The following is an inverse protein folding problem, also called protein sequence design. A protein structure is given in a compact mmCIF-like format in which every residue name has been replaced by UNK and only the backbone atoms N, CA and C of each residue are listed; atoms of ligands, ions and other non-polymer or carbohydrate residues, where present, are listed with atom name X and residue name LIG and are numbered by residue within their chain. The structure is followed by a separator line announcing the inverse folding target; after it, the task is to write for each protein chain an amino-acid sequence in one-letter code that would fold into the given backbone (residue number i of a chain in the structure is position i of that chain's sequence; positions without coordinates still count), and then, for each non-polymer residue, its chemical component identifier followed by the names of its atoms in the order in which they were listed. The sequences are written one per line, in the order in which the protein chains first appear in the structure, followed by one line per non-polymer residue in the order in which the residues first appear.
data_IF_580734181762
#
_entry.id   IF_580734181762
#
_cell.length_a   1.000
_cell.length_b   1.000
_cell.length_c   1.000
_cell.angle_alpha   90.00
_cell.angle_beta   90.00
_cell.angle_gamma   90.00
#
_symmetry.space_group_name_H-M   'P 1'
#
loop_
_entity.id
_entity.type
_entity.pdbx_description
1 polymer ?
#
# COMPACT_ATOMS: atom_id res chain seq x y z
N UNK A 1 -26.34 -3.21 -17.15
CA UNK A 1 -24.52 -3.75 -17.30
C UNK A 1 -23.75 -3.18 -17.61
N UNK A 2 -22.44 -2.92 -16.51
CA UNK A 2 -21.63 -2.34 -17.10
C UNK A 2 -20.27 -3.09 -17.46
N UNK A 3 -20.29 -3.34 -18.35
CA UNK A 3 -18.79 -3.76 -18.63
C UNK A 3 -17.86 -2.65 -18.08
N UNK A 4 -16.77 -3.54 -17.58
CA UNK A 4 -15.49 -3.12 -17.22
C UNK A 4 -14.67 -3.55 -17.28
N UNK A 5 -14.53 -3.96 -18.63
CA UNK A 5 -13.26 -4.33 -19.61
C UNK A 5 -12.72 -2.48 -19.06
N UNK A 6 -11.71 -2.72 -18.22
CA UNK A 6 -10.30 -1.68 -18.18
C UNK A 6 -9.03 -2.65 -17.41
N UNK A 7 -8.17 -3.51 -17.79
CA UNK A 7 -6.75 -3.49 -17.24
C UNK A 7 -5.62 -2.94 -17.63
N UNK A 8 -6.02 -1.65 -17.32
CA UNK A 8 -4.90 -0.39 -16.54
C UNK A 8 -5.30 -0.72 -15.32
N UNK A 9 -4.14 -1.23 -14.74
CA UNK A 9 -3.98 -1.49 -13.60
C UNK A 9 -4.03 0.25 -12.83
N UNK A 10 -4.81 0.62 -11.72
CA UNK A 10 -4.75 1.96 -11.37
C UNK A 10 -3.88 2.03 -10.28
N UNK A 11 -3.23 2.83 -10.96
CA UNK A 11 -1.83 3.02 -10.09
C UNK A 11 -2.03 4.62 -9.32
N UNK A 12 -1.73 4.45 -8.20
CA UNK A 12 -1.63 5.35 -7.08
C UNK A 12 -0.87 6.23 -6.78
N UNK A 13 -0.62 7.25 -6.99
CA UNK A 13 0.57 8.24 -6.13
C UNK A 13 1.19 7.62 -4.65
N UNK A 14 1.92 7.59 -3.80
CA UNK A 14 2.20 7.71 -2.69
C UNK A 14 1.99 9.12 -2.21
N UNK A 15 2.14 10.30 -2.49
CA UNK A 15 1.37 11.71 -1.88
C UNK A 15 -0.19 11.40 -1.70
N UNK A 16 -1.12 10.92 -2.96
CA UNK A 16 -2.28 10.69 -2.90
C UNK A 16 -2.88 9.53 -1.36
N UNK A 17 -1.89 9.04 -0.94
CA UNK A 17 -2.45 8.15 0.08
C UNK A 17 -1.75 8.64 1.06
N UNK A 18 -0.58 9.49 1.25
CA UNK A 18 -0.19 10.33 2.23
C UNK A 18 -1.50 10.97 2.56
N UNK A 19 -2.20 12.23 1.99
CA UNK A 19 -2.69 12.84 2.26
C UNK A 19 -4.26 12.45 2.25
N UNK A 20 -4.59 11.24 1.95
CA UNK A 20 -5.84 10.64 2.44
C UNK A 20 -6.16 9.68 3.87
N UNK A 21 -4.76 9.71 4.32
CA UNK A 21 -4.37 8.93 5.67
C UNK A 21 -3.86 9.86 6.52
N UNK A 22 -3.23 10.38 6.08
CA UNK A 22 -2.93 11.68 7.27
C UNK A 22 -1.44 11.43 7.32
N UNK A 23 -0.66 10.22 7.02
CA UNK A 23 0.92 9.34 7.35
C UNK A 23 1.91 10.46 6.24
N UNK A 24 2.75 10.61 7.01
CA UNK A 24 4.01 10.95 5.91
C UNK A 24 4.45 9.84 5.00
N UNK A 25 4.67 10.32 3.46
CA UNK A 25 4.61 9.43 2.60
C UNK A 25 6.06 8.75 3.27
N UNK A 26 7.40 9.13 3.72
CA UNK A 26 8.25 8.26 4.38
C UNK A 26 7.74 7.31 5.13
N UNK A 27 6.68 7.28 5.85
CA UNK A 27 6.41 6.47 6.71
C UNK A 27 5.60 5.28 6.42
N UNK A 28 4.81 5.66 5.28
CA UNK A 28 4.25 5.06 4.08
C UNK A 28 4.83 3.94 3.42
N UNK A 29 6.37 4.45 3.12
CA UNK A 29 7.28 3.54 2.72
C UNK A 29 7.97 2.53 3.16
N UNK A 30 8.07 3.14 4.87
CA UNK A 30 8.67 2.38 5.77
C UNK A 30 8.10 0.87 5.67
N UNK A 31 7.01 1.23 6.33
CA UNK A 31 5.98 0.56 7.03
C UNK A 31 5.38 -0.75 5.94
N UNK A 32 5.14 0.04 4.88
CA UNK A 32 3.97 -0.85 4.36
C UNK A 32 4.66 -1.87 3.18
N UNK A 33 5.91 -1.00 2.72
CA UNK A 33 6.65 -1.22 1.12
C UNK A 33 8.28 -2.03 2.10
N UNK A 34 8.56 -1.84 3.21
CA UNK A 34 9.97 -2.23 3.80
C UNK A 34 10.72 -2.00 2.55
N UNK A 35 10.96 -1.43 1.76
CA UNK A 35 12.48 -0.61 1.54
C UNK A 35 11.99 0.13 0.39
N UNK A 36 12.71 0.96 -0.54
CA UNK A 36 12.76 1.69 -1.62
C UNK A 36 11.42 1.51 -2.94
N UNK A 37 9.94 1.26 -2.81
CA UNK A 37 9.70 1.75 -3.76
C UNK A 37 10.18 3.08 -4.49
N UNK A 38 11.09 2.12 -5.85
CA UNK A 38 11.71 3.67 -6.80
C UNK A 38 10.68 4.03 -7.73
N UNK A 39 9.36 3.77 -8.02
CA UNK A 39 8.51 4.01 -8.35
C UNK A 39 7.62 4.66 -7.74
N UNK A 40 7.04 6.27 -7.74
CA UNK A 40 6.53 6.69 -6.49
C UNK A 40 4.58 6.80 -6.58
N UNK A 41 5.02 6.03 -7.58
CA UNK A 41 3.39 5.18 -8.02
C UNK A 41 3.32 3.65 -8.03
N UNK A 42 2.17 3.32 -7.10
CA UNK A 42 1.65 2.03 -6.78
C UNK A 42 0.51 1.38 -7.57
N UNK A 43 0.56 0.20 -8.19
CA UNK A 43 -1.41 0.08 -8.28
C UNK A 43 -1.53 -0.65 -6.96
N UNK A 44 -3.41 -0.67 -7.25
CA UNK A 44 -3.86 -1.06 -6.27
C UNK A 44 -3.93 -2.88 -5.62
N UNK A 45 -2.89 -3.23 -6.32
CA UNK A 45 -2.81 -4.83 -6.10
C UNK A 45 -1.19 -5.30 -5.20
N UNK A 46 -0.28 -4.24 -5.63
CA UNK A 46 0.24 -3.75 -4.60
C UNK A 46 0.29 -3.10 -3.47
N UNK A 47 -0.64 -2.11 -3.59
CA UNK A 47 -1.29 -1.36 -2.26
C UNK A 47 -1.90 -2.88 -1.10
N UNK A 48 -3.29 -3.58 -2.00
CA UNK A 48 -3.48 -4.91 -1.35
C UNK A 48 -2.29 -5.52 -0.57
N UNK A 49 -1.40 -6.16 -1.08
CA UNK A 49 -1.07 -6.78 -0.77
C UNK A 49 0.00 -6.52 0.33
N UNK A 50 0.56 -5.00 0.07
CA UNK A 50 1.58 -4.30 1.07
C UNK A 50 0.66 -4.47 2.18
N UNK A 51 -0.92 -3.89 2.59
CA UNK A 51 -1.42 -3.83 3.47
C UNK A 51 -1.46 -5.20 4.25
N UNK A 52 -2.26 -5.98 3.81
CA UNK A 52 -1.83 -7.30 4.64
C UNK A 52 -1.39 -7.72 4.81
N UNK A 53 0.48 -7.62 4.26
CA UNK A 53 1.43 -8.23 4.56
C UNK A 53 1.78 -7.38 6.14
N UNK A 54 1.73 -6.23 6.16
CA UNK A 54 1.72 -5.65 7.52
C UNK A 54 0.25 -5.61 8.58
N UNK A 55 -0.49 -6.04 8.30
CA UNK A 55 -1.34 -6.72 9.14
C UNK A 55 -0.82 -7.90 9.80
N UNK A 56 -0.96 -8.57 8.81
CA UNK A 56 -0.28 -10.14 9.23
C UNK A 56 1.11 -9.95 10.32
N UNK A 57 1.70 -9.14 9.69
CA UNK A 57 3.45 -9.06 10.46
C UNK A 57 2.75 -8.31 12.14
N UNK A 58 2.23 -7.30 11.79
CA UNK A 58 1.86 -6.62 13.45
C UNK A 58 0.51 -7.71 14.20
N UNK A 59 -0.08 -8.34 13.56
CA UNK A 59 -1.18 -9.49 14.38
C UNK A 59 0.18 -10.83 14.90
N UNK A 60 1.20 -11.19 13.92
CA UNK A 60 2.06 -11.69 14.42
C UNK A 60 2.94 -11.27 15.95
N UNK A 61 3.32 -9.81 15.81
CA UNK A 61 4.20 -9.46 16.82
C UNK A 61 3.27 -9.56 18.33
N UNK A 62 1.63 -9.21 18.22
CA UNK A 62 1.16 -9.15 19.36
C UNK A 62 0.74 -10.59 19.89
N UNK A 63 1.47 -11.57 19.59
CA UNK A 63 1.12 -13.33 20.11
C UNK A 63 2.17 -13.50 20.66
N UNK A 64 3.75 -12.60 20.89
CA UNK A 64 5.05 -13.74 21.14
C UNK A 64 5.45 -12.38 22.22
N UNK A 65 4.44 -11.39 22.89
CA UNK A 65 5.00 -10.57 23.82
C UNK A 65 3.85 -10.73 25.13
#
# INVERSE_FOLDING_TARGET
MLEKTNQDQELISLESLANLTGFPVKMIKEELFSSDVADEKISLDELRKAMVNYIDATMLEEADS
#
